data_IF_934024374741
#
_entry.id   IF_934024374741
#
_cell.length_a   1.000
_cell.length_b   1.000
_cell.length_c   1.000
_cell.angle_alpha   90.00
_cell.angle_beta   90.00
_cell.angle_gamma   90.00
#
_symmetry.space_group_name_H-M   'P 1'
#
loop_
_entity.id
_entity.type
_entity.pdbx_description
1 polymer ?
#
# COMPACT_ATOMS: atom_id res chain seq x y z
N UNK A 1 -26.80 -20.48 1.46
CA UNK A 1 -25.70 -19.90 2.18
C UNK A 1 -25.24 -20.42 3.11
N UNK A 2 -26.09 -21.32 3.99
CA UNK A 2 -25.27 -22.02 4.83
C UNK A 2 -24.58 -23.89 4.19
N UNK A 3 -24.83 -23.76 3.09
CA UNK A 3 -23.46 -25.02 2.41
C UNK A 3 -22.14 -23.70 2.07
N UNK A 4 -22.53 -23.13 1.80
CA UNK A 4 -21.12 -22.05 1.05
C UNK A 4 -20.56 -21.58 2.55
N UNK A 5 -20.53 -21.66 3.31
CA UNK A 5 -20.32 -20.83 4.73
C UNK A 5 -19.29 -22.16 5.56
N UNK A 6 -20.16 -23.45 5.57
CA UNK A 6 -19.71 -24.77 5.87
C UNK A 6 -18.27 -25.54 5.15
N UNK A 7 -18.74 -24.96 3.72
CA UNK A 7 -17.29 -25.76 2.97
C UNK A 7 -15.99 -24.32 2.93
N UNK A 8 -16.32 -23.47 3.47
CA UNK A 8 -15.62 -22.30 3.94
C UNK A 8 -15.07 -22.60 5.18
N UNK A 9 -15.67 -22.85 5.89
CA UNK A 9 -14.91 -22.91 7.36
C UNK A 9 -14.72 -24.82 7.23
N UNK A 10 -14.94 -25.82 6.56
CA UNK A 10 -14.04 -26.20 6.25
C UNK A 10 -12.54 -26.87 5.89
N UNK A 11 -12.42 -25.38 4.58
CA UNK A 11 -11.34 -24.93 3.81
C UNK A 11 -10.38 -24.59 5.08
N UNK A 12 -10.72 -23.45 6.21
CA UNK A 12 -9.83 -23.44 6.60
C UNK A 12 -9.41 -23.77 8.06
N UNK A 13 -10.13 -25.23 8.13
CA UNK A 13 -9.83 -25.91 9.41
C UNK A 13 -8.78 -27.17 8.52
N UNK A 14 -9.01 -27.15 7.44
CA UNK A 14 -7.79 -28.27 6.78
C UNK A 14 -6.32 -27.92 7.41
N UNK A 15 -5.87 -28.96 7.32
CA UNK A 15 -4.34 -29.22 8.00
C UNK A 15 -3.30 -28.38 6.79
N UNK A 16 -3.69 -28.66 5.23
CA UNK A 16 -2.88 -28.26 4.09
C UNK A 16 -2.84 -26.24 4.60
N UNK A 17 -4.20 -25.82 5.21
CA UNK A 17 -4.43 -23.97 5.09
C UNK A 17 -3.55 -24.15 6.59
N UNK A 18 -3.67 -24.59 7.55
CA UNK A 18 -3.07 -24.20 8.85
C UNK A 18 -1.80 -24.51 8.88
N UNK A 19 -0.88 -25.37 7.98
CA UNK A 19 0.59 -25.51 7.93
C UNK A 19 1.54 -24.25 6.54
N UNK A 20 -0.12 -23.75 5.56
CA UNK A 20 0.65 -23.24 5.02
C UNK A 20 0.24 -21.40 5.97
N UNK A 21 -0.83 -21.49 6.66
CA UNK A 21 -0.56 -20.05 7.44
C UNK A 21 0.31 -20.30 9.00
N UNK A 22 1.14 -21.12 8.56
CA UNK A 22 2.50 -21.56 10.31
C UNK A 22 3.47 -21.56 9.19
N UNK A 23 3.62 -21.45 7.69
CA UNK A 23 4.69 -21.29 7.10
C UNK A 23 5.19 -20.13 7.24
N UNK A 24 6.84 -19.87 6.82
CA UNK A 24 7.39 -18.59 6.51
C UNK A 24 6.98 -18.10 5.40
N UNK A 25 5.95 -18.98 3.73
CA UNK A 25 5.90 -18.94 3.28
C UNK A 25 4.60 -17.87 2.99
N UNK A 26 3.70 -18.23 3.88
CA UNK A 26 2.89 -17.18 4.62
C UNK A 26 3.07 -15.59 5.17
N UNK A 27 4.02 -15.82 6.36
CA UNK A 27 4.36 -14.84 6.81
C UNK A 27 5.09 -13.79 6.41
N UNK A 28 6.07 -14.42 5.20
CA UNK A 28 7.54 -13.57 5.16
C UNK A 28 6.35 -12.28 4.34
N UNK A 29 5.20 -12.62 3.05
CA UNK A 29 4.94 -12.25 2.34
C UNK A 29 3.46 -11.10 3.46
N UNK A 30 2.85 -11.58 4.08
CA UNK A 30 2.05 -10.58 5.12
C UNK A 30 3.08 -9.70 6.03
N UNK A 31 4.30 -9.85 6.25
CA UNK A 31 5.32 -8.51 6.75
C UNK A 31 4.99 -7.86 5.88
N UNK A 32 5.36 -7.86 4.82
CA UNK A 32 5.78 -7.16 3.60
C UNK A 32 4.27 -6.46 3.64
N UNK A 33 3.42 -6.38 3.81
CA UNK A 33 1.54 -6.22 4.03
C UNK A 33 2.25 -4.96 4.60
N UNK A 34 2.62 -4.55 5.65
CA UNK A 34 3.69 -3.57 6.61
C UNK A 34 3.73 -2.58 6.02
N UNK A 35 4.18 -2.66 5.09
CA UNK A 35 4.86 -1.40 3.90
C UNK A 35 3.37 -0.42 3.61
N UNK A 36 2.74 -1.19 2.11
CA UNK A 36 1.52 -0.61 2.21
C UNK A 36 0.17 -0.51 2.83
N UNK A 37 0.16 -0.76 3.83
CA UNK A 37 -0.37 -0.11 5.10
C UNK A 37 0.06 0.90 5.44
N UNK A 38 1.12 0.85 5.77
CA UNK A 38 1.68 2.65 6.35
C UNK A 38 1.45 3.88 4.92
N UNK A 39 1.70 3.19 4.18
CA UNK A 39 1.65 3.93 2.95
C UNK A 39 0.63 4.72 2.64
N UNK A 40 -0.86 3.53 2.72
CA UNK A 40 -2.66 3.82 2.92
C UNK A 40 -2.77 5.02 4.06
N UNK A 41 -1.73 4.61 5.32
CA UNK A 41 -1.82 5.52 6.55
C UNK A 41 -1.19 6.69 6.37
N UNK A 42 -0.56 6.94 5.54
CA UNK A 42 0.52 8.06 5.14
C UNK A 42 -0.41 9.17 4.59
N UNK A 43 -1.43 8.72 3.58
CA UNK A 43 -2.29 9.43 2.81
C UNK A 43 -3.17 10.26 4.05
N UNK A 44 -3.81 9.57 4.96
CA UNK A 44 -4.37 10.84 5.55
C UNK A 44 -3.39 11.48 6.73
N UNK A 45 -2.45 11.91 6.67
CA UNK A 45 -1.16 12.76 6.94
C UNK A 45 -1.16 13.92 6.46
N UNK A 46 -0.85 15.24 6.48
CA UNK A 46 -0.94 16.91 6.42
C UNK A 46 -0.06 16.71 5.12
N UNK A 47 -0.39 17.47 3.82
CA UNK A 47 0.28 17.04 2.74
C UNK A 47 1.78 18.16 2.60
N UNK A 48 1.76 18.87 3.95
CA UNK A 48 2.51 19.75 4.10
C UNK A 48 4.16 19.04 4.57
N UNK A 49 3.76 18.21 4.85
CA UNK A 49 5.11 17.10 5.43
C UNK A 49 5.61 16.43 3.99
N UNK A 50 4.58 15.90 2.99
CA UNK A 50 5.39 15.29 2.38
C UNK A 50 6.25 15.51 1.78
N UNK A 51 7.60 14.42 1.45
CA UNK A 51 8.67 14.20 0.62
C UNK A 51 8.44 13.71 -0.40
N UNK A 52 8.61 15.06 -1.86
CA UNK A 52 8.23 14.75 -2.83
C UNK A 52 9.74 13.61 -3.20
N UNK A 53 11.07 13.90 -3.27
CA UNK A 53 12.03 13.05 -3.31
C UNK A 53 11.77 11.57 -2.85
N UNK A 54 11.49 10.99 -1.78
CA UNK A 54 11.10 10.47 -1.35
C UNK A 54 9.89 9.40 -1.63
N UNK A 55 8.90 10.22 -2.14
CA UNK A 55 7.92 9.79 -2.93
C UNK A 55 7.95 9.13 -4.62
N UNK A 56 8.94 10.28 -5.26
CA UNK A 56 9.46 9.60 -6.50
C UNK A 56 10.84 8.31 -6.39
N UNK A 57 11.50 8.39 -5.26
CA UNK A 57 12.17 6.92 -5.10
C UNK A 57 11.44 5.68 -4.39
N UNK A 58 10.54 5.93 -3.89
CA UNK A 58 9.24 4.87 -3.50
C UNK A 58 8.89 4.34 -4.97
N UNK A 59 8.21 5.22 -5.72
CA UNK A 59 8.01 4.73 -6.84
C UNK A 59 8.49 3.84 -7.77
N UNK A 60 10.25 4.16 -7.66
CA UNK A 60 10.91 4.07 -8.53
C UNK A 60 11.21 2.57 -8.23
N UNK A 61 11.59 2.65 -6.50
CA UNK A 61 12.08 1.29 -6.27
C UNK A 61 11.01 0.40 -6.47
N UNK A 62 9.48 0.91 -6.22
CA UNK A 62 8.26 -0.53 -6.51
C UNK A 62 8.52 -0.73 -8.14
N UNK A 63 8.45 0.16 -8.78
CA UNK A 63 8.89 -0.63 -10.08
C UNK A 63 9.98 -1.83 -10.63
N UNK A 64 10.84 -1.56 -9.86
CA UNK A 64 11.85 -2.50 -10.25
C UNK A 64 11.46 -3.80 -9.38
N UNK A 65 11.11 -3.58 -8.27
CA UNK A 65 10.64 -4.85 -7.41
C UNK A 65 9.46 -5.62 -7.95
N UNK A 66 8.81 -4.88 -9.19
CA UNK A 66 7.55 -5.45 -9.20
C UNK A 66 8.06 -6.36 -10.58
N UNK A 67 9.37 -6.25 -11.52
CA UNK A 67 9.56 -6.48 -12.39
C UNK A 67 10.21 -7.69 -11.99
N UNK A 68 11.27 -7.16 -11.16
CA UNK A 68 11.95 -8.16 -10.02
C UNK A 68 10.70 -9.85 -9.43
N UNK A 69 9.85 -9.22 -8.97
CA UNK A 69 8.70 -10.50 -8.86
C UNK A 69 8.38 -11.09 -9.65
N UNK A 70 7.79 -10.03 -11.09
CA UNK A 70 6.98 -11.32 -12.14
C UNK A 70 8.47 -12.24 -12.99
N UNK A 71 9.50 -11.79 -13.09
CA UNK A 71 10.97 -12.66 -13.08
C UNK A 71 11.05 -13.90 -12.47
N UNK A 72 11.31 -13.58 -11.05
CA UNK A 72 12.18 -14.73 -10.07
C UNK A 72 11.17 -15.67 -10.63
N UNK A 73 11.35 -16.86 -10.62
CA UNK A 73 11.13 -18.62 -10.49
C UNK A 73 11.40 -19.49 -9.31
N UNK A 74 10.40 -19.86 -8.58
CA UNK A 74 8.97 -19.61 -8.60
C UNK A 74 8.10 -18.05 -8.60
N UNK A 75 7.53 -17.73 -9.38
CA UNK A 75 6.97 -16.27 -9.29
C UNK A 75 6.08 -15.61 -7.99
N UNK A 76 6.87 -14.55 -7.37
CA UNK A 76 6.32 -13.76 -6.04
C UNK A 76 5.28 -13.20 -6.19
N UNK A 77 3.62 -13.60 -6.57
CA UNK A 77 2.53 -12.60 -6.96
C UNK A 77 2.59 -11.70 -5.64
N UNK A 78 2.58 -12.20 -4.28
CA UNK A 78 2.38 -11.45 -3.09
C UNK A 78 3.90 -10.30 -2.80
N UNK A 79 4.92 -10.51 -3.09
CA UNK A 79 5.59 -8.78 -3.21
C UNK A 79 5.46 -8.01 -4.28
N UNK A 80 4.77 -8.96 -5.71
CA UNK A 80 4.38 -7.88 -6.88
C UNK A 80 2.75 -7.06 -6.74
N UNK A 81 2.01 -7.72 -5.62
CA UNK A 81 0.74 -7.26 -5.31
C UNK A 81 0.99 -6.25 -3.74
N UNK A 82 2.34 -6.15 -3.07
CA UNK A 82 2.92 -5.15 -2.18
C UNK A 82 3.46 -3.81 -3.13
N UNK A 83 4.19 -4.13 -3.52
CA UNK A 83 4.23 -3.12 -4.67
C UNK A 83 3.54 -2.69 -5.35
N UNK A 84 3.16 -3.08 -6.06
CA UNK A 84 1.68 -2.31 -6.83
C UNK A 84 0.67 -1.51 -5.96
N UNK A 85 0.47 -1.75 -4.60
CA UNK A 85 -0.12 -1.38 -3.52
C UNK A 85 0.25 -0.30 -3.25
N UNK A 86 2.02 -0.53 -2.63
CA UNK A 86 2.66 0.93 -2.56
C UNK A 86 3.12 1.62 -3.47
N UNK A 87 3.37 1.71 -5.24
CA UNK A 87 3.35 2.22 -5.95
C UNK A 87 2.14 3.15 -6.18
N UNK A 88 0.83 2.38 -5.80
CA UNK A 88 -0.23 3.21 -6.06
C UNK A 88 -0.86 4.34 -5.00
N UNK A 89 -0.25 4.26 -3.72
CA UNK A 89 -0.34 4.84 -2.92
C UNK A 89 0.86 6.11 -2.40
N UNK A 90 1.84 6.05 -3.09
CA UNK A 90 2.24 6.85 -3.57
C UNK A 90 2.74 7.78 -4.68
N UNK A 91 1.71 7.13 -5.61
CA UNK A 91 1.36 8.43 -6.94
C UNK A 91 0.45 8.93 -6.37
N UNK A 92 -0.69 8.09 -5.45
CA UNK A 92 -1.61 9.53 -4.84
C UNK A 92 -0.93 10.77 -4.21
N UNK A 93 0.18 10.16 -3.22
CA UNK A 93 1.10 11.02 -2.31
C UNK A 93 1.91 11.98 -3.49
N UNK A 94 1.89 11.49 -4.10
CA UNK A 94 3.00 12.44 -5.10
C UNK A 94 1.59 13.34 -6.56
N UNK A 95 0.63 13.09 -6.39
CA UNK A 95 -0.19 13.73 -6.75
C UNK A 95 -0.44 14.96 -5.98
N UNK A 96 -0.79 14.74 -4.76
CA UNK A 96 -1.32 15.60 -3.75
C UNK A 96 -0.08 16.67 -3.47
N UNK A 97 1.09 15.67 -3.62
CA UNK A 97 2.13 16.56 -3.46
C UNK A 97 2.47 17.67 -4.69
N UNK A 98 2.29 17.38 -5.75
CA UNK A 98 1.80 18.47 -7.03
C UNK A 98 0.69 19.33 -6.76
N UNK A 99 -0.12 18.80 -6.34
CA UNK A 99 -1.11 19.95 -6.34
C UNK A 99 -0.96 20.86 -4.99
N UNK A 100 -0.59 20.50 -4.12
CA UNK A 100 0.08 21.79 -2.97
C UNK A 100 0.80 22.20 -3.10
N UNK A 101 2.24 21.67 -3.87
CA UNK A 101 3.09 22.63 -4.34
C UNK A 101 3.38 23.49 -5.94
N UNK A 102 2.43 23.02 -6.40
CA UNK A 102 2.28 23.49 -8.16
C UNK A 102 1.08 23.96 -8.36
N UNK A 103 -0.03 23.89 -7.52
CA UNK A 103 -1.60 23.96 -8.35
C UNK A 103 -2.11 24.79 -7.09
N UNK A 104 -1.40 25.42 -6.36
CA UNK A 104 -2.07 26.58 -5.31
C UNK A 104 -2.67 25.77 -3.94
N UNK A 105 -2.11 24.79 -3.85
CA UNK A 105 -3.09 23.89 -2.43
C UNK A 105 -2.01 24.70 -1.25
N UNK A 106 -1.41 25.14 -1.19
CA UNK A 106 -0.37 25.83 -0.43
C UNK A 106 -1.42 26.70 0.04
N UNK A 107 -2.29 27.77 -0.79
CA UNK A 107 -2.79 29.15 -0.22
C UNK A 107 -4.23 28.88 -0.28
N UNK A 108 -4.39 27.81 -0.32
CA UNK A 108 -6.20 26.89 -0.39
C UNK A 108 -5.94 26.44 1.02
N UNK A 109 -5.24 25.66 1.57
CA UNK A 109 -5.02 24.95 2.72
C UNK A 109 -4.67 26.38 3.84
N UNK A 110 -3.87 26.99 3.24
CA UNK A 110 -3.45 28.27 4.40
C UNK A 110 -4.76 29.33 4.70
N UNK A 111 -5.42 29.37 3.68
CA UNK A 111 -6.80 29.70 3.97
C UNK A 111 -8.26 29.09 4.31
N UNK A 112 -7.75 28.09 4.31
CA UNK A 112 -8.98 26.87 5.01
C UNK A 112 -8.01 27.08 6.92
N UNK A 113 -7.18 27.20 6.79
CA UNK A 113 -6.75 27.13 8.28
C UNK A 113 -7.10 28.92 8.98
N UNK A 114 -7.10 29.70 7.54
CA UNK A 114 -7.73 30.92 8.62
C UNK A 114 -8.81 31.22 8.67
N UNK A 115 -9.55 30.16 8.36
CA UNK A 115 -11.12 30.44 8.48
C UNK A 115 -11.15 29.09 8.91
N UNK A 116 -11.14 29.10 10.90
CA UNK A 116 -11.72 28.17 11.30
C UNK A 116 -12.94 28.82 12.00
N UNK A 117 -13.86 27.98 11.41
CA UNK A 117 -15.21 28.08 11.92
C UNK A 117 -15.87 29.67 12.51
N UNK A 118 -16.77 30.15 11.26
CA UNK A 118 -18.07 31.31 11.58
C UNK A 118 -19.06 30.13 11.79
#
# INVERSE_FOLDING_TARGET
MAAMGRKLLNNLKSKEFREYLMSTHFWGPVANWGIPIAALGDLKKDPKIISGTMTAALCLYSLVFMRFAWKVQPRNMLLFACHITNFTAQGMQGARFIEYHHMGGKDRMQKAQIQPAA
#
